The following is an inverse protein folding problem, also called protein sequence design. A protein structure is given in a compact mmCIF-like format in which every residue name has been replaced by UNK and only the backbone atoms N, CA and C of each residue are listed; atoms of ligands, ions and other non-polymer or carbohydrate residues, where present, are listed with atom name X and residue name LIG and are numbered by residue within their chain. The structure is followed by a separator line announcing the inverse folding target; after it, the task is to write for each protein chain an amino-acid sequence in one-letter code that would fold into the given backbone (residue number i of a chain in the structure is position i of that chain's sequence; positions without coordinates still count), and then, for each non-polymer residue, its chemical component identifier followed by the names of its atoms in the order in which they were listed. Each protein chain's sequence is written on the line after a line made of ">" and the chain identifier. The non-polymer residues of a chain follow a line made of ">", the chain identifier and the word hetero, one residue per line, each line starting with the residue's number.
data_IF_315907277105
#
_entry.id   IF_315907277105
#
_cell.length_a   1.000
_cell.length_b   1.000
_cell.length_c   1.000
_cell.angle_alpha   90.00
_cell.angle_beta   90.00
_cell.angle_gamma   90.00
#
_symmetry.space_group_name_H-M   'P 1'
#
loop_
_entity.id
_entity.type
_entity.pdbx_description
1 polymer ?
#
# COMPACT_ATOMS: atom_id res chain seq x y z
N UNK A 1 -54.39 23.93 -3.47
CA UNK A 1 -52.92 24.17 -3.03
C UNK A 1 -52.21 23.44 -3.49
N UNK A 2 -51.60 22.91 -4.85
CA UNK A 2 -50.78 22.17 -5.10
C UNK A 2 -49.60 22.64 -5.04
N UNK A 3 -48.68 22.08 -4.59
CA UNK A 3 -47.12 22.36 -4.32
C UNK A 3 -46.56 21.60 -5.26
N UNK A 4 -46.26 22.16 -6.61
CA UNK A 4 -44.79 22.03 -7.94
C UNK A 4 -43.43 21.71 -7.62
N UNK A 5 -43.21 20.46 -7.45
CA UNK A 5 -41.49 20.67 -6.74
C UNK A 5 -40.84 20.41 -8.33
N UNK A 6 -40.25 22.12 -8.63
CA UNK A 6 -39.53 22.31 -9.49
C UNK A 6 -37.93 21.44 -9.71
N UNK A 7 -37.31 20.28 -10.00
CA UNK A 7 -36.32 19.40 -10.18
C UNK A 7 -35.25 20.25 -11.28
N UNK A 8 -34.67 20.99 -10.44
CA UNK A 8 -33.46 22.09 -11.30
C UNK A 8 -32.11 21.06 -12.10
N UNK A 9 -32.41 20.08 -12.85
CA UNK A 9 -30.94 19.53 -13.46
C UNK A 9 -30.00 20.61 -14.07
N UNK A 10 -29.01 20.64 -13.60
CA UNK A 10 -27.90 21.81 -14.00
C UNK A 10 -27.07 20.95 -14.88
N UNK A 11 -27.18 21.46 -16.07
CA UNK A 11 -26.63 20.44 -17.38
C UNK A 11 -25.12 20.45 -16.75
N UNK A 12 -24.32 19.06 -17.21
CA UNK A 12 -23.30 18.75 -17.27
C UNK A 12 -22.85 18.90 -18.73
N UNK A 13 -21.53 19.98 -18.91
CA UNK A 13 -21.08 19.99 -20.13
C UNK A 13 -20.17 19.36 -20.60
N UNK A 14 -20.25 18.78 -21.43
CA UNK A 14 -19.05 18.11 -22.13
C UNK A 14 -18.99 18.53 -22.70
N UNK A 15 -17.32 19.03 -22.61
CA UNK A 15 -16.01 19.86 -23.39
C UNK A 15 -15.74 18.97 -24.28
N UNK A 16 -15.92 19.42 -25.80
CA UNK A 16 -15.56 18.46 -26.66
C UNK A 16 -13.87 19.19 -27.14
N UNK A 17 -12.93 17.53 -27.07
CA UNK A 17 -11.62 17.61 -28.10
C UNK A 17 -11.23 19.15 -28.67
N UNK A 18 -9.58 18.75 -28.31
CA UNK A 18 -8.68 19.01 -29.27
C UNK A 18 -7.55 17.88 -29.59
N UNK A 19 -7.47 18.46 -30.86
CA UNK A 19 -7.20 17.42 -31.36
C UNK A 19 -5.48 17.22 -31.31
N UNK A 20 -4.95 16.76 -30.72
CA UNK A 20 -3.41 16.43 -30.98
C UNK A 20 -3.09 14.97 -31.57
N UNK A 21 -2.80 15.59 -32.96
CA UNK A 21 -2.46 14.72 -33.98
C UNK A 21 -0.58 14.53 -33.40
N UNK A 22 -0.17 13.50 -32.77
CA UNK A 22 1.43 13.51 -32.41
C UNK A 22 1.65 11.92 -32.92
N UNK A 23 1.45 11.23 -34.16
CA UNK A 23 2.19 10.00 -34.25
C UNK A 23 3.74 9.58 -33.21
N UNK A 24 3.61 9.29 -32.39
CA UNK A 24 4.54 8.85 -31.58
C UNK A 24 4.48 7.45 -31.84
N UNK A 25 5.61 6.89 -32.85
CA UNK A 25 6.56 5.68 -32.99
C UNK A 25 6.21 4.91 -31.51
N UNK A 26 4.82 3.74 -31.78
CA UNK A 26 5.09 3.06 -30.54
C UNK A 26 6.79 2.21 -30.09
N UNK A 27 7.26 2.39 -29.17
CA UNK A 27 8.39 1.54 -28.88
C UNK A 27 7.96 0.46 -28.10
N UNK A 28 7.64 -0.37 -28.64
CA UNK A 28 7.85 -2.48 -28.66
C UNK A 28 9.09 -2.71 -27.93
N UNK A 29 8.69 -2.33 -26.67
CA UNK A 29 9.86 -2.50 -25.31
C UNK A 29 9.40 -4.23 -25.17
N UNK A 30 10.35 -4.96 -25.71
CA UNK A 30 10.21 -6.34 -25.53
C UNK A 30 10.89 -6.61 -24.36
N UNK A 31 10.05 -6.04 -22.65
CA UNK A 31 10.76 -6.74 -21.66
C UNK A 31 10.23 -8.21 -21.71
N UNK A 32 11.39 -8.89 -21.42
CA UNK A 32 11.29 -10.03 -20.95
C UNK A 32 10.67 -10.09 -19.61
N UNK A 33 9.64 -10.86 -19.08
CA UNK A 33 9.45 -11.12 -18.01
C UNK A 33 10.68 -11.28 -17.23
N UNK A 34 11.66 -10.59 -16.44
CA UNK A 34 12.49 -11.65 -15.51
C UNK A 34 11.78 -12.21 -14.46
N UNK A 35 11.35 -13.31 -14.63
CA UNK A 35 10.44 -14.59 -13.52
C UNK A 35 11.74 -13.77 -12.11
N UNK A 36 11.29 -13.57 -11.47
CA UNK A 36 11.72 -13.23 -9.46
C UNK A 36 12.25 -14.56 -9.04
N UNK A 37 13.22 -15.35 -9.11
CA UNK A 37 13.51 -16.91 -8.83
C UNK A 37 12.97 -16.51 -7.04
N UNK A 38 11.65 -17.18 -6.33
CA UNK A 38 11.58 -17.33 -5.02
C UNK A 38 12.37 -18.71 -4.58
N UNK A 39 12.78 -18.26 -3.34
CA UNK A 39 13.28 -19.35 -2.85
C UNK A 39 12.32 -20.00 -1.67
N UNK A 40 11.41 -21.29 -2.19
CA UNK A 40 10.99 -21.64 -0.71
C UNK A 40 11.39 -22.73 -0.09
N UNK A 41 12.33 -22.61 0.55
CA UNK A 41 13.21 -23.30 1.42
C UNK A 41 13.41 -22.97 2.65
N UNK A 42 12.71 -22.59 3.30
CA UNK A 42 12.55 -21.99 4.84
C UNK A 42 12.03 -22.95 5.47
N UNK A 43 12.90 -24.03 6.40
CA UNK A 43 11.87 -24.69 7.64
C UNK A 43 12.41 -23.72 8.58
N UNK A 44 11.06 -23.58 9.08
CA UNK A 44 10.77 -22.46 10.11
C UNK A 44 10.58 -23.45 11.78
N UNK A 45 12.07 -23.54 12.29
CA UNK A 45 11.19 -23.76 14.00
C UNK A 45 10.56 -22.37 14.45
N UNK A 46 9.32 -22.32 14.26
CA UNK A 46 8.46 -21.02 14.90
C UNK A 46 8.99 -21.10 16.60
N UNK A 47 10.05 -20.16 17.04
CA UNK A 47 10.14 -20.02 17.93
C UNK A 47 9.28 -19.08 18.58
N UNK A 48 8.52 -18.59 19.59
CA UNK A 48 7.72 -17.93 20.19
C UNK A 48 8.23 -16.53 20.14
N UNK A 49 7.37 -15.53 18.88
CA UNK A 49 8.60 -14.12 18.86
C UNK A 49 8.16 -13.72 20.21
N UNK A 50 9.35 -12.41 20.06
CA UNK A 50 9.67 -11.43 21.14
C UNK A 50 8.72 -10.54 20.12
N UNK A 51 7.45 -10.32 21.32
CA UNK A 51 6.63 -9.22 21.50
C UNK A 51 6.78 -7.69 21.25
N UNK A 52 7.53 -7.49 22.66
CA UNK A 52 8.72 -6.15 22.61
C UNK A 52 9.15 -5.90 21.20
N UNK A 53 10.45 -6.50 20.93
CA UNK A 53 11.05 -6.75 19.89
C UNK A 53 9.96 -6.37 18.32
N UNK A 54 8.88 -7.07 18.70
CA UNK A 54 8.15 -7.13 16.84
C UNK A 54 7.23 -5.37 17.24
N UNK A 55 6.68 -4.96 18.29
CA UNK A 55 6.41 -3.71 18.76
C UNK A 55 7.23 -2.69 18.70
N UNK A 56 8.59 -2.70 18.49
CA UNK A 56 9.58 -1.91 18.11
C UNK A 56 9.80 -1.67 16.28
N UNK A 57 9.96 -2.99 16.11
CA UNK A 57 9.93 -3.15 14.60
C UNK A 57 8.53 -2.52 13.76
N UNK A 58 7.53 -2.76 14.71
CA UNK A 58 5.97 -2.09 14.15
C UNK A 58 5.60 -0.82 14.29
N UNK A 59 6.47 -0.07 15.27
CA UNK A 59 6.49 1.54 15.69
C UNK A 59 5.53 1.53 16.72
N UNK A 60 4.97 0.50 17.31
CA UNK A 60 3.71 0.53 18.37
C UNK A 60 5.00 0.64 19.73
N UNK A 61 4.02 1.75 20.66
CA UNK A 61 4.28 1.70 21.81
C UNK A 61 3.72 0.42 23.02
N UNK A 62 4.23 -0.46 23.60
CA UNK A 62 3.53 -1.03 24.26
C UNK A 62 4.20 -1.24 26.05
N UNK A 63 3.00 -1.00 26.92
CA UNK A 63 3.32 -1.22 28.09
C UNK A 63 3.63 -2.72 28.65
N UNK A 64 4.41 -2.72 29.74
CA UNK A 64 5.04 -4.29 30.26
C UNK A 64 3.76 -5.36 30.46
N UNK A 65 2.23 -4.65 31.12
CA UNK A 65 1.33 -5.02 31.42
C UNK A 65 0.54 -6.20 29.87
N UNK A 66 0.54 -4.92 28.94
CA UNK A 66 0.23 -5.40 27.57
C UNK A 66 1.03 -5.92 26.39
N UNK A 67 2.34 -6.64 26.86
CA UNK A 67 3.32 -7.59 26.64
C UNK A 67 2.49 -8.64 27.35
N UNK A 68 2.42 -8.68 28.25
CA UNK A 68 2.31 -10.09 28.73
C UNK A 68 0.63 -10.71 28.58
N UNK A 69 -0.52 -9.70 28.17
CA UNK A 69 -1.32 -9.83 27.33
C UNK A 69 -1.34 -9.98 25.98
N UNK A 70 -0.58 -9.25 25.46
CA UNK A 70 -0.93 -9.82 23.59
C UNK A 70 0.51 -10.75 23.41
N UNK A 71 1.24 -11.67 23.94
CA UNK A 71 2.17 -12.46 24.20
C UNK A 71 1.33 -14.17 24.11
N UNK A 72 0.02 -14.31 24.99
CA UNK A 72 -0.42 -15.61 24.33
C UNK A 72 -1.47 -15.72 22.96
N UNK A 73 -2.58 -14.46 22.94
CA UNK A 73 -2.80 -14.36 21.88
C UNK A 73 -2.24 -14.27 20.47
N UNK A 74 -0.95 -13.70 20.19
CA UNK A 74 -0.26 -14.08 18.89
C UNK A 74 0.51 -15.21 18.85
N UNK A 75 0.95 -15.77 20.31
CA UNK A 75 1.04 -16.92 20.21
C UNK A 75 -0.01 -18.08 19.24
N UNK A 76 -1.09 -18.16 19.61
CA UNK A 76 -2.36 -18.61 19.41
C UNK A 76 -2.71 -18.52 17.59
N UNK A 77 -2.20 -17.33 17.68
CA UNK A 77 -2.43 -17.04 15.93
C UNK A 77 -1.06 -17.97 15.03
N UNK A 78 -0.03 -17.53 15.54
CA UNK A 78 1.14 -18.03 14.88
C UNK A 78 0.77 -20.00 15.05
N UNK A 79 1.12 -20.59 16.30
CA UNK A 79 0.12 -21.72 16.22
C UNK A 79 -0.71 -22.48 15.38
N UNK A 80 -1.84 -21.47 15.17
CA UNK A 80 -2.87 -21.93 13.95
C UNK A 80 -2.11 -21.67 12.45
N UNK A 81 -1.42 -20.93 12.11
CA UNK A 81 -1.01 -20.57 10.81
C UNK A 81 0.50 -21.63 10.71
N UNK A 82 0.94 -21.88 11.77
CA UNK A 82 1.72 -23.27 11.79
C UNK A 82 0.92 -24.64 10.97
N UNK A 83 -0.18 -24.65 11.33
CA UNK A 83 -0.68 -25.99 10.61
C UNK A 83 -0.18 -25.75 9.15
N UNK A 84 -0.14 -24.93 8.37
CA UNK A 84 0.00 -24.77 6.87
C UNK A 84 0.91 -25.57 6.75
N UNK A 85 2.23 -25.94 7.40
CA UNK A 85 3.44 -26.17 7.51
C UNK A 85 3.14 -27.53 7.13
N UNK A 86 2.30 -28.32 7.22
CA UNK A 86 2.12 -29.94 7.09
C UNK A 86 1.80 -30.08 5.97
N UNK A 87 1.60 -28.90 4.90
CA UNK A 87 0.96 -28.71 3.33
C UNK A 87 2.20 -28.97 2.52
N UNK A 88 2.31 -29.92 1.68
CA UNK A 88 3.12 -30.17 0.53
C UNK A 88 3.10 -29.04 -0.58
N UNK A 89 3.77 -28.37 -0.75
CA UNK A 89 3.94 -27.11 -1.95
C UNK A 89 5.34 -27.15 -3.06
N UNK A 90 6.06 -28.34 -2.64
CA UNK A 90 7.20 -28.50 -3.52
C UNK A 90 7.02 -28.23 -5.38
N UNK A 91 5.64 -28.57 -5.55
CA UNK A 91 5.22 -28.11 -7.29
C UNK A 91 4.66 -26.93 -7.19
N UNK A 92 4.11 -26.32 -6.32
CA UNK A 92 3.60 -25.16 -6.63
C UNK A 92 4.10 -23.66 -6.42
N UNK A 93 4.03 -23.14 -7.69
CA UNK A 93 4.77 -21.61 -7.46
C UNK A 93 3.59 -20.85 -6.88
N UNK A 94 4.54 -19.74 -6.10
CA UNK A 94 3.88 -18.70 -5.51
C UNK A 94 2.64 -17.74 -5.89
N UNK A 95 1.65 -17.66 -5.04
CA UNK A 95 0.71 -16.94 -5.91
C UNK A 95 0.87 -15.49 -5.31
N UNK A 96 1.48 -14.26 -6.06
CA UNK A 96 1.81 -13.10 -6.02
C UNK A 96 0.37 -12.18 -5.99
N UNK A 97 -0.13 -12.30 -7.27
CA UNK A 97 -1.15 -11.46 -7.47
C UNK A 97 -2.47 -12.72 -8.17
N UNK A 98 -3.80 -11.58 -7.63
CA UNK A 98 -4.79 -12.50 -8.21
C UNK A 98 -5.52 -12.22 -9.61
N UNK A 99 -4.88 -11.08 -10.44
CA UNK A 99 -4.74 -10.51 -11.74
C UNK A 99 -3.39 -10.91 -12.50
N UNK A 100 -3.71 -11.05 -13.36
CA UNK A 100 -2.56 -11.42 -14.66
C UNK A 100 -2.63 -10.50 -15.38
N UNK A 101 -2.85 -9.19 -15.24
CA UNK A 101 -2.66 -8.31 -16.32
C UNK A 101 -1.31 -7.59 -15.92
N UNK A 102 -0.57 -7.55 -17.24
CA UNK A 102 1.48 -7.64 -17.14
C UNK A 102 0.71 -5.92 -17.93
N UNK A 103 1.66 -4.97 -17.02
CA UNK A 103 2.54 -3.63 -17.66
C UNK A 103 1.46 -2.70 -17.49
N UNK A 104 1.03 -2.35 -16.53
CA UNK A 104 0.11 -1.23 -16.44
C UNK A 104 1.67 -0.08 -15.84
N UNK A 105 1.83 0.73 -16.86
CA UNK A 105 2.95 1.82 -16.81
C UNK A 105 1.89 2.81 -16.56
N UNK A 106 2.79 3.71 -16.03
CA UNK A 106 2.30 5.20 -16.20
C UNK A 106 2.62 6.22 -16.89
N UNK A 107 1.87 7.02 -18.12
CA UNK A 107 2.40 7.44 -19.19
C UNK A 107 3.64 8.69 -18.51
N UNK A 108 4.65 8.99 -19.23
CA UNK A 108 5.39 10.15 -18.64
C UNK A 108 5.13 11.27 -19.32
N UNK A 109 3.88 12.37 -18.70
CA UNK A 109 3.42 13.25 -18.98
C UNK A 109 3.47 14.00 -17.38
N UNK A 110 3.75 14.91 -17.59
CA UNK A 110 4.14 16.37 -16.24
C UNK A 110 2.14 16.47 -15.75
N UNK A 111 1.74 16.56 -14.49
CA UNK A 111 0.77 16.60 -14.30
C UNK A 111 0.83 17.43 -13.10
N UNK A 112 -0.10 18.61 -13.31
CA UNK A 112 0.27 19.82 -12.23
C UNK A 112 -1.06 19.39 -10.78
N UNK A 113 -0.43 19.41 -9.67
CA UNK A 113 -1.85 19.08 -8.70
C UNK A 113 -2.34 20.53 -8.27
N UNK A 114 -3.19 20.76 -8.36
CA UNK A 114 -3.76 21.76 -8.06
C UNK A 114 -4.53 22.15 -6.51
N UNK A 115 -4.58 21.25 -5.91
CA UNK A 115 -4.85 21.37 -4.32
C UNK A 115 -4.02 20.95 -3.27
N UNK A 116 -3.14 21.60 -3.71
CA UNK A 116 -1.84 21.44 -2.58
C UNK A 116 -2.24 22.13 -0.89
N UNK A 117 -3.30 23.37 -1.13
CA UNK A 117 -4.27 23.83 0.73
C UNK A 117 -4.39 22.77 1.41
N UNK A 118 -5.72 21.81 0.62
CA UNK A 118 -6.04 21.06 0.93
C UNK A 118 -5.11 19.75 1.43
N UNK A 119 -4.32 19.43 0.94
CA UNK A 119 -2.91 18.28 1.71
C UNK A 119 -2.37 19.25 3.06
N UNK A 120 -1.80 20.15 3.04
CA UNK A 120 -1.19 21.18 4.16
C UNK A 120 -2.19 20.88 5.01
N UNK A 121 -3.73 21.73 5.14
CA UNK A 121 -4.80 21.37 5.95
C UNK A 121 -4.81 19.90 6.62
N UNK A 122 -4.20 18.66 6.67
CA UNK A 122 -3.91 18.02 7.32
C UNK A 122 -2.96 17.59 7.63
N UNK A 123 -1.87 18.51 7.75
CA UNK A 123 -0.63 18.15 8.31
C UNK A 123 -0.93 18.83 10.05
N UNK A 124 -0.45 18.03 10.93
CA UNK A 124 -0.59 18.19 12.18
C UNK A 124 0.30 19.51 12.79
N UNK A 125 1.92 19.84 12.19
CA UNK A 125 2.94 20.98 12.42
C UNK A 125 3.45 21.22 11.08
N UNK A 126 3.33 22.26 10.75
CA UNK A 126 3.82 22.93 9.64
C UNK A 126 4.04 24.29 9.42
N UNK A 127 5.71 24.41 8.90
CA UNK A 127 6.24 26.26 8.41
C UNK A 127 6.76 25.85 7.30
N UNK A 128 5.74 26.95 6.57
CA UNK A 128 6.17 26.92 5.04
C UNK A 128 7.87 27.49 4.73
N UNK A 129 7.90 26.22 3.84
CA UNK A 129 7.61 25.57 2.67
C UNK A 129 7.22 23.74 3.19
N UNK A 130 8.06 23.68 4.76
CA UNK A 130 8.35 22.81 5.21
C UNK A 130 7.30 22.21 6.28
N UNK A 131 7.38 21.02 6.38
CA UNK A 131 6.62 19.48 7.41
C UNK A 131 7.11 19.55 8.64
N UNK A 132 6.94 20.34 9.92
CA UNK A 132 8.24 20.52 10.92
C UNK A 132 7.82 18.80 11.79
N UNK A 133 9.30 18.43 12.03
CA UNK A 133 9.46 17.07 12.14
C UNK A 133 10.17 16.84 13.65
N UNK A 134 9.93 16.29 14.63
CA UNK A 134 10.86 15.95 15.82
C UNK A 134 12.33 15.63 14.54
N UNK A 135 13.30 16.16 15.59
CA UNK A 135 14.81 16.44 14.62
C UNK A 135 15.14 14.60 15.13
N UNK A 136 15.99 14.20 14.23
CA UNK A 136 16.26 12.75 14.00
C UNK A 136 17.36 12.70 14.78
N UNK A 137 17.68 12.06 15.65
CA UNK A 137 18.87 11.71 16.73
C UNK A 137 19.15 10.54 16.11
N UNK A 138 20.69 10.06 16.14
CA UNK A 138 21.71 8.89 15.88
C UNK A 138 21.43 8.36 17.48
N UNK A 139 21.25 7.24 17.56
CA UNK A 139 21.19 6.31 18.78
C UNK A 139 22.74 5.72 18.39
N UNK A 140 23.54 6.08 19.09
CA UNK A 140 25.11 5.35 19.72
C UNK A 140 24.64 4.16 20.11
#
# INVERSE_FOLDING_TARGET
>A
MGSRALLVLTNFKFKSSSAYSSSKPFYLIKSSPTIRKFSTKTRSSLQPPDVPRLAETARISLAPNEVEEFAPKIRQVIDWFGQLQAVDLDSVEPAIRADTEGDNLREDVPETFENKEALIAYVPSYEEPYIKVPKVLNKE
#
